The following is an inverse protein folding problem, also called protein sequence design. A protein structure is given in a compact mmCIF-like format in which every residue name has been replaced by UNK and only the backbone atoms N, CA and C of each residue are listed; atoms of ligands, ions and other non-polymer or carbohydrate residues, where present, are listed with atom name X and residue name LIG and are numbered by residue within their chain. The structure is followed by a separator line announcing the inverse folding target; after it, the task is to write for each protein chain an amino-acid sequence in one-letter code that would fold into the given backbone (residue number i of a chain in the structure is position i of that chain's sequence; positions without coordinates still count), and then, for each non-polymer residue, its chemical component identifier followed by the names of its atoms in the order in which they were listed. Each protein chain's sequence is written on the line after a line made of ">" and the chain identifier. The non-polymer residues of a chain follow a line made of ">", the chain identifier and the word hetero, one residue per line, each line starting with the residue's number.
data_IF_661621123255
#
_entry.id   IF_661621123255
#
_cell.length_a   1.000
_cell.length_b   1.000
_cell.length_c   1.000
_cell.angle_alpha   90.00
_cell.angle_beta   90.00
_cell.angle_gamma   90.00
#
_symmetry.space_group_name_H-M   'P 1'
#
loop_
_entity.id
_entity.type
_entity.pdbx_description
1 polymer ?
#
# COMPACT_ATOMS: atom_id res chain seq x y z
N UNK A 1 -12.77 5.78 32.45
CA UNK A 1 -11.17 5.66 31.97
C UNK A 1 -10.55 5.92 31.10
N UNK A 2 -10.71 6.95 30.47
CA UNK A 2 -10.50 7.68 29.16
C UNK A 2 -9.07 7.18 28.77
N UNK A 3 -8.94 6.38 27.42
CA UNK A 3 -7.36 6.15 26.52
C UNK A 3 -8.25 7.20 24.99
N UNK A 4 -7.95 8.38 25.68
CA UNK A 4 -7.28 8.87 24.37
C UNK A 4 -5.94 9.36 24.34
N UNK A 5 -5.22 7.86 23.55
CA UNK A 5 -4.29 7.65 22.98
C UNK A 5 -3.84 8.69 21.82
N UNK A 6 -4.16 10.07 21.86
CA UNK A 6 -3.69 10.53 20.94
C UNK A 6 -2.35 10.12 20.27
N UNK A 7 -2.32 10.14 19.03
CA UNK A 7 -0.90 10.13 18.64
C UNK A 7 -1.00 11.26 17.46
N UNK A 8 -0.63 12.28 18.50
CA UNK A 8 0.24 13.49 17.85
C UNK A 8 1.34 13.09 17.40
N UNK A 9 1.53 12.44 15.97
CA UNK A 9 2.83 12.14 15.42
C UNK A 9 2.86 13.66 14.62
N UNK A 10 3.39 14.46 14.80
CA UNK A 10 3.79 15.16 14.05
C UNK A 10 5.29 14.98 13.11
N UNK A 11 5.31 14.68 11.62
CA UNK A 11 6.43 14.24 11.07
C UNK A 11 6.25 14.84 9.90
N UNK A 12 7.42 15.48 8.96
CA UNK A 12 7.75 16.22 7.86
C UNK A 12 7.96 14.80 6.86
N UNK A 13 6.55 14.76 5.80
CA UNK A 13 6.17 13.64 5.17
C UNK A 13 6.86 14.67 4.18
N UNK A 14 7.67 14.11 3.43
CA UNK A 14 8.34 14.78 2.29
C UNK A 14 8.41 16.06 1.66
N UNK A 15 8.41 16.79 3.03
CA UNK A 15 7.94 18.54 2.94
C UNK A 15 7.06 18.93 3.41
N UNK A 16 6.31 18.16 3.71
CA UNK A 16 4.57 18.82 4.05
C UNK A 16 4.54 18.01 5.61
N UNK A 17 3.83 18.72 6.49
CA UNK A 17 3.48 18.83 7.99
C UNK A 17 2.32 17.92 8.08
N UNK A 18 1.89 16.93 8.06
CA UNK A 18 0.69 16.05 8.14
C UNK A 18 0.88 15.68 9.34
N UNK A 19 0.08 15.48 10.13
CA UNK A 19 -0.81 15.03 11.20
C UNK A 19 -1.45 13.82 11.16
N UNK A 20 -0.86 12.57 11.25
CA UNK A 20 -1.72 11.58 11.67
C UNK A 20 -2.96 11.40 13.06
N UNK A 21 -4.12 11.03 12.56
CA UNK A 21 -4.78 11.22 13.72
C UNK A 21 -6.20 9.98 13.12
N UNK A 22 -6.78 9.01 14.22
CA UNK A 22 -7.84 8.40 14.40
C UNK A 22 -8.95 9.14 14.08
N UNK A 23 -9.82 8.59 12.81
CA UNK A 23 -10.87 9.47 12.55
C UNK A 23 -11.92 8.51 13.35
N UNK A 24 -13.18 8.93 13.86
CA UNK A 24 -14.22 8.63 14.44
C UNK A 24 -15.55 8.61 13.17
N UNK A 25 -16.41 7.65 13.30
CA UNK A 25 -17.82 7.97 11.96
C UNK A 25 -18.22 8.95 11.80
N UNK A 26 -18.00 9.79 12.71
CA UNK A 26 -18.64 11.44 12.24
C UNK A 26 -17.64 12.11 11.06
N UNK A 27 -16.64 11.48 11.15
CA UNK A 27 -15.20 12.07 10.01
C UNK A 27 -15.19 11.75 9.16
N UNK A 28 -16.32 10.60 8.72
CA UNK A 28 -15.71 9.33 7.30
C UNK A 28 -16.48 10.29 6.52
N UNK A 29 -17.16 10.88 6.51
CA UNK A 29 -18.04 11.75 5.41
C UNK A 29 -17.06 12.94 4.70
N UNK A 30 -15.67 13.13 5.61
CA UNK A 30 -14.92 13.68 5.15
C UNK A 30 -14.13 13.44 4.44
N UNK A 31 -13.95 12.62 3.47
CA UNK A 31 -13.73 11.79 2.69
C UNK A 31 -14.03 12.57 1.08
N UNK A 32 -15.01 13.58 0.77
CA UNK A 32 -15.24 14.69 -0.07
C UNK A 32 -13.96 15.36 -0.14
N UNK A 33 -13.46 15.49 0.85
CA UNK A 33 -12.25 16.64 0.67
C UNK A 33 -10.70 16.04 0.18
N UNK A 34 -11.00 15.05 -0.04
CA UNK A 34 -9.44 14.51 -0.29
C UNK A 34 -10.25 14.18 -2.16
N UNK A 35 -9.20 14.89 -3.23
CA UNK A 35 -8.98 14.79 -4.30
C UNK A 35 -8.27 13.19 -4.82
N UNK A 36 -9.30 12.30 -5.32
CA UNK A 36 -9.26 11.12 -5.91
C UNK A 36 -8.31 11.00 -6.93
N UNK A 37 -9.52 12.12 -7.78
CA UNK A 37 -8.99 12.11 -9.30
C UNK A 37 -7.34 11.22 -9.54
N UNK A 38 -7.38 10.77 -11.10
CA UNK A 38 -6.23 10.60 -12.02
C UNK A 38 -6.94 10.32 -13.01
N UNK A 39 -5.27 10.49 -13.58
CA UNK A 39 -4.95 10.29 -15.12
C UNK A 39 -4.29 8.40 -15.18
N UNK A 40 -5.11 7.85 -15.25
CA UNK A 40 -3.92 6.50 -15.28
C UNK A 40 -3.75 5.82 -16.52
N UNK A 41 -2.34 5.91 -17.30
CA UNK A 41 -1.80 5.55 -18.15
C UNK A 41 -1.90 3.99 -18.93
N UNK A 42 -1.54 3.50 -17.75
CA UNK A 42 -1.87 1.83 -18.30
C UNK A 42 -2.80 0.93 -16.70
N UNK A 43 -3.54 0.19 -16.93
CA UNK A 43 -4.30 -0.83 -16.35
C UNK A 43 -3.60 -1.84 -15.98
N UNK A 44 -3.51 -2.79 -14.66
CA UNK A 44 -3.27 -3.97 -14.76
C UNK A 44 -4.18 -5.10 -14.97
N UNK A 45 -4.25 -6.21 -15.96
CA UNK A 45 -4.96 -7.55 -15.76
C UNK A 45 -3.99 -8.59 -14.89
N UNK A 46 -4.63 -9.50 -14.07
CA UNK A 46 -4.28 -10.92 -13.44
C UNK A 46 -4.08 -11.18 -15.12
N UNK A 47 -3.32 -12.29 -15.32
CA UNK A 47 -3.30 -13.46 -16.53
C UNK A 47 -2.34 -13.89 -15.94
N UNK A 48 -2.64 -15.82 -15.65
CA UNK A 48 -2.40 -16.78 -15.36
C UNK A 48 -1.46 -16.88 -14.29
N UNK A 49 -1.53 -15.61 -13.29
CA UNK A 49 -0.78 -15.69 -12.35
C UNK A 49 -0.15 -14.31 -12.42
N UNK A 50 0.08 -13.62 -13.00
CA UNK A 50 0.91 -12.66 -13.53
C UNK A 50 0.33 -11.27 -13.76
N UNK A 51 1.14 -10.24 -13.15
CA UNK A 51 0.03 -8.60 -13.94
C UNK A 51 1.05 -8.42 -15.13
N UNK A 52 0.16 -8.26 -16.05
CA UNK A 52 0.25 -7.74 -17.31
C UNK A 52 -0.25 -6.04 -17.19
N UNK A 53 0.68 -5.05 -17.55
CA UNK A 53 0.28 -4.05 -17.83
C UNK A 53 -0.37 -3.76 -19.33
N UNK A 54 -1.39 -3.38 -19.51
CA UNK A 54 -2.00 -2.82 -20.37
C UNK A 54 -2.34 -1.73 -20.62
N UNK A 55 -1.44 -0.73 -22.03
CA UNK A 55 -1.83 0.49 -22.21
C UNK A 55 -2.99 1.03 -22.39
N UNK A 56 -3.20 1.59 -21.25
CA UNK A 56 -5.19 2.29 -21.38
C UNK A 56 -4.98 3.80 -21.25
N UNK A 57 -5.53 4.78 -21.55
CA UNK A 57 -5.90 6.27 -21.04
C UNK A 57 -6.85 6.35 -20.54
N UNK A 58 -6.82 6.19 -18.80
CA UNK A 58 -8.06 6.39 -18.37
C UNK A 58 -8.33 7.47 -17.15
N UNK A 59 -9.84 7.82 -17.50
CA UNK A 59 -9.95 9.48 -16.80
C UNK A 59 -10.59 8.97 -15.46
N UNK A 60 -9.98 9.28 -14.33
CA UNK A 60 -11.03 9.19 -13.18
C UNK A 60 -11.27 9.90 -12.41
N UNK A 61 -12.57 10.39 -12.24
CA UNK A 61 -12.92 11.54 -11.58
C UNK A 61 -12.70 11.51 -9.51
N UNK A 62 -12.72 12.69 -9.65
CA UNK A 62 -13.11 12.16 -7.73
C UNK A 62 -14.40 12.27 -7.69
N UNK A 63 -14.79 12.37 -6.38
CA UNK A 63 -16.07 11.79 -5.88
C UNK A 63 -17.14 12.40 -6.31
N UNK A 64 -18.66 12.30 -6.44
CA UNK A 64 -19.66 12.64 -6.22
C UNK A 64 -20.38 12.57 -4.79
N UNK A 65 -21.34 13.41 -4.12
CA UNK A 65 -21.93 13.04 -3.23
C UNK A 65 -22.30 11.93 -3.09
N UNK A 66 -23.05 11.07 -4.05
CA UNK A 66 -23.72 9.78 -3.57
C UNK A 66 -22.50 8.52 -3.06
N UNK A 67 -21.57 8.88 -3.81
CA UNK A 67 -20.45 8.24 -3.55
C UNK A 67 -20.07 7.99 -2.33
N UNK A 68 -19.43 9.38 -1.71
CA UNK A 68 -19.19 9.74 -0.50
C UNK A 68 -20.17 9.35 0.62
N UNK A 69 -21.45 9.55 0.65
CA UNK A 69 -22.61 8.72 1.46
C UNK A 69 -22.22 7.29 1.56
N UNK A 70 -22.31 6.66 -0.16
CA UNK A 70 -22.40 4.95 -0.01
C UNK A 70 -20.68 4.84 0.61
N UNK A 71 -19.47 5.22 0.25
CA UNK A 71 -18.28 5.01 0.59
C UNK A 71 -18.36 5.26 2.16
N UNK A 72 -18.57 6.45 2.75
CA UNK A 72 -18.51 6.41 4.29
C UNK A 72 -19.57 5.90 5.29
N UNK A 73 -20.67 5.38 4.73
CA UNK A 73 -21.39 4.39 5.55
C UNK A 73 -21.78 2.81 5.03
N UNK A 74 -19.92 2.30 3.84
CA UNK A 74 -19.54 1.43 4.23
C UNK A 74 -18.13 1.28 4.94
N UNK A 75 -17.70 2.40 5.29
CA UNK A 75 -16.26 2.79 6.31
C UNK A 75 -16.85 2.37 7.64
N UNK A 76 -17.76 3.25 7.57
CA UNK A 76 -18.43 2.98 9.30
C UNK A 76 -19.05 1.24 9.76
N UNK A 77 -19.53 0.55 8.86
CA UNK A 77 -19.62 -0.53 9.19
C UNK A 77 -18.29 -1.51 9.17
N UNK A 78 -17.45 -0.97 8.98
CA UNK A 78 -15.40 -1.55 9.32
C UNK A 78 -15.58 -1.22 10.42
N UNK A 79 -15.67 0.62 11.20
CA UNK A 79 -15.53 0.94 12.32
C UNK A 79 -16.33 -0.13 12.93
N UNK A 80 -17.56 -0.06 12.68
CA UNK A 80 -18.54 -0.77 13.97
C UNK A 80 -18.21 -2.51 14.05
N UNK A 81 -17.27 -3.05 13.01
CA UNK A 81 -17.10 -3.99 13.21
C UNK A 81 -15.43 -4.17 13.83
N UNK A 82 -14.69 -3.01 14.50
CA UNK A 82 -13.81 -3.25 15.18
C UNK A 82 -12.56 -2.68 14.60
N UNK A 83 -12.93 -2.06 12.97
CA UNK A 83 -11.63 -1.03 12.33
C UNK A 83 -11.80 -0.39 12.64
N UNK A 84 -10.55 -0.08 12.10
CA UNK A 84 -9.74 1.59 12.63
C UNK A 84 -9.91 2.68 10.94
N UNK A 85 -10.05 3.50 11.10
CA UNK A 85 -9.94 4.90 10.06
C UNK A 85 -8.46 5.40 10.22
N UNK A 86 -8.07 5.49 9.92
CA UNK A 86 -6.85 6.75 10.18
C UNK A 86 -6.78 7.88 9.12
N UNK A 87 -6.72 9.11 9.95
CA UNK A 87 -6.70 10.48 8.68
C UNK A 87 -5.18 10.82 8.81
N UNK A 88 -5.24 11.58 7.59
CA UNK A 88 -3.97 12.09 7.02
C UNK A 88 -4.14 13.86 7.13
N UNK A 89 -4.16 14.66 8.30
CA UNK A 89 -4.29 16.06 8.06
C UNK A 89 -3.67 17.12 7.44
N UNK A 90 -3.54 17.78 6.58
CA UNK A 90 -2.84 19.35 6.32
C UNK A 90 -3.47 20.51 6.85
N UNK A 91 -3.15 21.00 7.88
CA UNK A 91 -4.01 21.96 8.75
C UNK A 91 -5.22 21.26 9.18
N UNK A 92 -6.39 22.02 9.29
CA UNK A 92 -7.26 21.28 9.65
C UNK A 92 -7.98 20.59 8.15
N UNK A 93 -7.87 19.96 6.84
CA UNK A 93 -7.66 19.31 6.08
C UNK A 93 -7.79 17.95 5.72
N UNK A 94 -8.87 17.15 5.32
CA UNK A 94 -8.44 15.71 5.68
C UNK A 94 -7.77 15.71 4.10
N UNK A 95 -6.52 15.38 3.65
CA UNK A 95 -5.72 14.87 2.86
C UNK A 95 -5.25 13.82 2.54
N UNK A 96 -5.55 12.56 3.48
CA UNK A 96 -5.67 11.01 2.99
C UNK A 96 -6.37 10.57 4.12
N UNK A 97 -6.60 9.59 4.07
CA UNK A 97 -7.11 8.29 4.65
C UNK A 97 -6.91 6.73 4.57
N UNK A 98 -6.71 5.80 5.85
CA UNK A 98 -6.65 4.41 5.40
C UNK A 98 -7.55 3.90 6.15
N UNK A 99 -7.99 2.51 6.25
CA UNK A 99 -9.19 2.23 6.86
C UNK A 99 -8.79 0.78 6.99
N UNK A 100 -8.18 0.37 8.36
CA UNK A 100 -8.60 -1.35 8.28
C UNK A 100 -9.56 -2.05 8.90
N UNK A 101 -10.17 -2.94 8.65
CA UNK A 101 -11.38 -3.80 8.76
C UNK A 101 -10.68 -4.46 10.11
N UNK A 102 -11.75 -4.51 10.96
CA UNK A 102 -12.07 -5.29 12.10
C UNK A 102 -12.65 -6.92 11.99
N UNK A 103 -13.33 -7.44 11.12
CA UNK A 103 -13.09 -8.60 10.86
C UNK A 103 -12.01 -9.30 10.26
N UNK A 104 -11.53 -10.33 11.34
CA UNK A 104 -10.78 -11.63 10.78
C UNK A 104 -10.84 -12.12 9.69
N UNK A 105 -10.11 -12.46 8.18
CA UNK A 105 -10.33 -12.98 7.11
C UNK A 105 -9.51 -13.97 6.83
N UNK A 106 -9.53 -14.52 5.68
CA UNK A 106 -8.82 -15.67 4.95
C UNK A 106 -9.23 -17.07 5.91
N UNK A 107 -8.61 -18.51 4.88
CA UNK A 107 -8.91 -19.58 5.19
C UNK A 107 -8.64 -20.07 7.08
N UNK A 108 -7.60 -19.13 7.45
CA UNK A 108 -7.26 -19.64 9.09
C UNK A 108 -7.82 -18.07 9.51
N UNK A 109 -8.20 -17.46 9.28
CA UNK A 109 -8.53 -16.15 10.17
C UNK A 109 -7.26 -15.05 10.47
N UNK A 110 -6.18 -15.34 9.68
CA UNK A 110 -4.64 -14.38 9.88
C UNK A 110 -4.53 -13.50 9.35
N UNK A 111 -6.05 -12.85 8.70
CA UNK A 111 -5.92 -11.46 7.57
C UNK A 111 -6.41 -10.56 8.35
N UNK A 112 -6.16 -9.24 8.39
CA UNK A 112 -6.94 -8.33 7.82
C UNK A 112 -7.20 -7.42 6.72
N UNK A 113 -8.26 -7.07 6.82
CA UNK A 113 -8.74 -5.92 5.02
C UNK A 113 -8.02 -4.31 5.40
N UNK A 114 -7.00 -4.44 4.51
CA UNK A 114 -6.90 -2.69 4.12
C UNK A 114 -7.91 -2.06 3.58
N UNK A 115 -9.13 -2.19 3.96
CA UNK A 115 -10.68 -1.56 3.12
C UNK A 115 -10.65 -0.52 2.92
N UNK A 116 -9.65 0.30 2.67
CA UNK A 116 -9.42 2.00 2.23
C UNK A 116 -8.46 2.39 2.39
N UNK A 117 -7.37 3.20 0.98
CA UNK A 117 -6.30 3.73 1.28
C UNK A 117 -6.10 4.94 0.07
N UNK A 118 -6.36 5.83 0.15
CA UNK A 118 -6.46 6.80 -0.50
C UNK A 118 -5.62 8.16 -0.19
N UNK A 119 -5.29 9.16 -1.31
CA UNK A 119 -4.80 10.64 -0.85
C UNK A 119 -4.60 11.30 -1.47
N UNK A 120 -5.14 12.49 -1.39
CA UNK A 120 -5.35 13.82 -2.14
C UNK A 120 -4.61 13.70 -3.40
N UNK A 121 -4.62 14.19 -4.44
CA UNK A 121 -3.72 13.61 -6.16
C UNK A 121 -2.60 15.11 -5.78
N UNK A 122 -3.43 16.20 -5.05
CA UNK A 122 -1.99 17.30 -4.27
C UNK A 122 -1.03 17.05 -3.45
N UNK A 123 -1.39 15.93 -2.90
CA UNK A 123 0.22 15.26 -1.66
C UNK A 123 0.50 14.02 -2.32
N UNK A 124 -0.21 13.59 -3.25
CA UNK A 124 0.64 12.24 -3.91
C UNK A 124 2.30 12.61 -4.32
N UNK A 125 3.12 11.60 -3.82
CA UNK A 125 4.32 11.37 -4.12
C UNK A 125 5.78 12.20 -3.19
N UNK A 126 4.46 12.39 -1.98
CA UNK A 126 5.26 13.25 -0.59
C UNK A 126 5.46 11.88 0.40
N UNK A 127 5.03 10.46 -0.07
CA UNK A 127 5.03 9.65 1.55
C UNK A 127 3.83 9.59 2.58
N UNK A 128 2.74 10.06 2.07
CA UNK A 128 1.45 10.16 2.90
C UNK A 128 0.91 8.69 2.96
N UNK A 129 0.58 8.37 2.05
CA UNK A 129 0.16 7.01 1.60
C UNK A 129 1.13 6.03 2.39
N UNK A 130 2.17 5.89 2.40
CA UNK A 130 3.48 5.15 3.21
C UNK A 130 3.35 5.08 4.35
N UNK A 131 3.41 6.75 4.94
CA UNK A 131 2.92 6.98 6.58
C UNK A 131 1.81 6.73 7.05
N UNK A 132 0.47 6.42 6.34
CA UNK A 132 -0.93 5.72 6.75
C UNK A 132 -0.95 3.98 6.70
N UNK A 133 -0.19 3.34 5.74
CA UNK A 133 -0.01 2.08 5.74
C UNK A 133 0.99 1.73 6.82
N UNK A 134 1.99 2.41 6.52
CA UNK A 134 3.18 1.61 8.63
C UNK A 134 2.25 1.86 9.55
N UNK A 135 1.53 3.04 9.97
CA UNK A 135 0.49 3.09 11.02
C UNK A 135 -0.77 1.85 11.43
N UNK A 136 -1.38 1.71 9.87
CA UNK A 136 -2.09 0.58 9.45
C UNK A 136 -1.43 -0.74 9.76
N UNK A 137 -0.16 -1.17 9.47
CA UNK A 137 0.60 -2.25 9.43
C UNK A 137 0.79 -2.50 11.13
N UNK A 138 1.57 -1.36 11.84
CA UNK A 138 2.03 -1.21 13.10
C UNK A 138 0.29 -1.75 14.27
N UNK A 139 -0.95 -0.95 14.06
CA UNK A 139 -2.11 -1.68 14.25
C UNK A 139 -2.37 -3.05 14.48
N UNK A 140 -2.22 -3.93 13.09
CA UNK A 140 -2.74 -4.54 12.82
C UNK A 140 -2.25 -5.93 13.39
N UNK A 141 -0.31 -5.53 13.90
CA UNK A 141 0.57 -6.15 14.11
C UNK A 141 0.14 -6.18 15.43
N UNK A 142 -0.02 -5.42 15.82
CA UNK A 142 -0.33 -5.25 17.68
C UNK A 142 -1.46 -6.15 18.02
N UNK A 143 -2.61 -6.30 17.27
CA UNK A 143 -3.76 -7.22 17.55
C UNK A 143 -3.37 -8.63 16.91
N UNK A 144 -1.87 -9.17 16.55
CA UNK A 144 -1.55 -10.45 16.46
C UNK A 144 -2.16 -10.93 14.55
N UNK A 145 -2.28 -9.97 14.11
CA UNK A 145 -2.11 -10.40 12.54
C UNK A 145 -0.81 -10.55 11.30
N UNK A 146 -1.41 -11.36 10.75
CA UNK A 146 -0.07 -12.00 10.36
C UNK A 146 0.51 -11.43 8.71
N UNK A 147 -0.96 -10.98 8.06
CA UNK A 147 -0.71 -10.41 6.78
C UNK A 147 -1.98 -9.32 6.49
N UNK A 148 -1.71 -8.80 5.82
CA UNK A 148 -2.87 -7.47 5.24
C UNK A 148 -3.24 -7.85 4.14
N UNK A 149 -4.46 -7.93 3.78
CA UNK A 149 -5.83 -8.03 2.06
C UNK A 149 -6.03 -7.08 1.68
N UNK A 150 -5.47 -6.77 0.31
CA UNK A 150 -6.10 -5.75 -0.25
C UNK A 150 -6.94 -5.70 -1.56
N UNK A 151 -8.02 -5.26 -2.02
CA UNK A 151 -8.56 -5.51 -2.84
C UNK A 151 -8.36 -4.15 -3.98
N UNK A 152 -7.11 -4.07 -4.23
CA UNK A 152 -6.53 -2.94 -5.29
C UNK A 152 -7.34 -2.49 -6.25
N UNK A 153 -7.03 -1.39 -7.14
CA UNK A 153 -7.63 -1.09 -7.61
C UNK A 153 -6.82 -1.26 -8.89
N UNK A 154 -7.01 -1.58 -10.42
CA UNK A 154 -6.05 -2.10 -10.68
C UNK A 154 -5.09 -1.13 -11.97
N UNK A 155 -5.28 0.20 -11.52
CA UNK A 155 -4.34 1.67 -12.27
C UNK A 155 -2.86 1.57 -11.64
N UNK A 156 -1.93 1.63 -12.87
CA UNK A 156 -1.01 1.66 -12.58
C UNK A 156 -0.30 2.10 -11.51
N UNK A 157 -0.94 3.21 -10.73
CA UNK A 157 -0.11 3.89 -9.83
C UNK A 157 -0.56 2.99 -8.25
N UNK A 158 -1.75 2.36 -8.40
CA UNK A 158 -2.13 1.45 -7.31
C UNK A 158 -1.19 0.09 -6.37
N UNK A 159 -1.46 -0.73 -7.99
CA UNK A 159 -0.40 -1.38 -8.50
C UNK A 159 1.08 -1.56 -7.84
N UNK A 160 2.04 -0.10 -8.53
CA UNK A 160 2.81 -0.17 -8.25
C UNK A 160 2.97 0.42 -6.81
N UNK A 161 2.17 1.22 -5.87
CA UNK A 161 2.43 1.48 -4.66
C UNK A 161 2.70 0.56 -4.00
N UNK A 162 1.56 -0.61 -4.26
CA UNK A 162 1.45 -1.87 -3.48
C UNK A 162 2.20 -2.88 -3.38
N UNK A 163 3.01 -3.40 -4.27
CA UNK A 163 4.32 -4.03 -4.84
C UNK A 163 5.10 -3.34 -4.38
N UNK A 164 5.66 -2.18 -4.71
CA UNK A 164 6.65 -1.26 -3.95
C UNK A 164 6.72 -0.87 -2.36
N UNK A 165 5.82 -2.04 -1.79
CA UNK A 165 5.37 -2.13 -0.21
C UNK A 165 5.92 -3.10 -0.23
N UNK A 166 5.75 -3.92 -0.92
CA UNK A 166 5.77 -5.47 -0.56
C UNK A 166 4.99 -6.46 -0.27
N UNK A 167 3.66 -5.98 -1.12
CA UNK A 167 2.67 -6.52 -1.58
C UNK A 167 3.35 -8.13 -2.56
N UNK A 168 2.27 -8.33 -2.58
CA UNK A 168 2.42 -9.99 -3.68
C UNK A 168 0.71 -10.21 -3.98
N UNK A 169 0.34 -10.58 -5.07
CA UNK A 169 -0.58 -11.48 -5.55
C UNK A 169 -1.01 -12.15 -4.27
N UNK A 170 -2.44 -12.23 -4.13
CA UNK A 170 -2.80 -12.97 -2.71
C UNK A 170 -3.12 -14.78 -3.58
N UNK A 171 -3.05 -15.54 -2.57
CA UNK A 171 -3.05 -17.05 -3.31
C UNK A 171 -4.31 -17.61 -3.17
N UNK A 172 -4.89 -16.62 -2.44
CA UNK A 172 -6.89 -16.81 -1.61
C UNK A 172 -7.25 -15.96 -2.31
N UNK A 173 -8.25 -15.45 -3.03
CA UNK A 173 -9.49 -14.33 -3.13
C UNK A 173 -10.27 -14.76 -2.06
N UNK A 174 -10.46 -13.30 -1.09
CA UNK A 174 -11.65 -13.86 -0.50
C UNK A 174 -12.86 -13.26 -0.79
N UNK A 175 -13.95 -14.51 -1.00
CA UNK A 175 -14.98 -14.66 -1.59
C UNK A 175 -16.22 -13.09 -1.44
N UNK A 176 -16.24 -12.92 0.05
CA UNK A 176 -17.26 -11.98 0.63
C UNK A 176 -16.46 -10.71 -0.14
N UNK A 177 -15.34 -10.47 0.44
CA UNK A 177 -14.55 -9.03 -0.24
C UNK A 177 -14.90 -9.24 -1.63
N UNK A 178 -14.49 -10.09 -2.77
CA UNK A 178 -14.58 -10.31 -4.31
C UNK A 178 -16.48 -9.80 -4.86
N UNK A 179 -16.96 -10.32 -3.93
CA UNK A 179 -18.26 -9.81 -4.29
C UNK A 179 -18.58 -8.35 -3.88
N UNK A 180 -18.04 -7.77 -3.22
CA UNK A 180 -18.29 -6.22 -2.38
C UNK A 180 -17.30 -5.62 -3.44
N UNK A 181 -16.67 -5.62 -3.96
CA UNK A 181 -15.65 -4.77 -4.66
C UNK A 181 -15.83 -4.97 -6.14
N UNK A 182 -15.12 -3.95 -7.09
CA UNK A 182 -15.05 -4.53 -8.77
C UNK A 182 -14.30 -5.55 -8.97
N UNK A 183 -15.10 -6.21 -9.56
CA UNK A 183 -14.30 -7.38 -10.42
C UNK A 183 -13.46 -7.32 -11.39
N UNK A 184 -12.54 -5.83 -11.54
CA UNK A 184 -11.49 -6.17 -12.16
C UNK A 184 -10.11 -5.66 -10.90
N UNK A 185 -10.40 -5.54 -9.39
CA UNK A 185 -9.86 -5.31 -8.72
C UNK A 185 -8.55 -6.40 -8.83
N UNK A 186 -7.62 -6.23 -8.36
CA UNK A 186 -6.44 -7.32 -7.70
C UNK A 186 -6.11 -7.14 -6.36
N UNK A 187 -6.43 -8.42 -6.20
CA UNK A 187 -6.54 -9.43 -4.43
C UNK A 187 -4.51 -9.24 -4.61
N UNK A 188 -4.36 -8.14 -3.27
CA UNK A 188 -3.19 -8.46 -3.21
C UNK A 188 -2.62 -8.81 -1.66
N UNK A 189 -1.60 -9.17 -1.15
CA UNK A 189 -1.69 -9.15 0.70
C UNK A 189 -0.08 -9.26 0.55
N UNK A 190 0.26 -8.43 1.98
CA UNK A 190 1.42 -8.06 2.55
C UNK A 190 1.52 -8.98 4.03
N UNK A 191 2.27 -9.60 3.87
CA UNK A 191 3.24 -10.17 5.43
C UNK A 191 3.29 -9.70 6.33
N UNK A 192 3.02 -9.49 7.42
CA UNK A 192 3.13 -8.33 8.46
C UNK A 192 4.28 -9.13 9.54
N UNK A 193 4.97 -10.67 9.63
CA UNK A 193 5.74 -11.36 10.63
C UNK A 193 6.72 -11.49 9.75
N UNK A 194 7.01 -10.79 8.62
CA UNK A 194 8.38 -10.92 8.17
C UNK A 194 9.12 -9.14 8.32
N UNK A 195 9.66 -9.56 9.40
CA UNK A 195 10.61 -8.55 9.76
C UNK A 195 11.53 -8.06 8.30
N UNK A 196 10.91 -7.15 7.71
CA UNK A 196 11.45 -6.25 6.42
C UNK A 196 11.55 -4.72 6.88
N UNK A 197 12.69 -4.91 8.18
CA UNK A 197 13.46 -4.31 8.61
C UNK A 197 15.39 -4.87 8.20
N UNK A 198 15.45 -4.52 6.98
CA UNK A 198 16.76 -4.58 6.40
C UNK A 198 16.24 -4.53 4.78
N UNK A 199 17.13 -3.16 4.80
CA UNK A 199 17.58 -2.71 3.49
C UNK A 199 16.25 -2.32 2.59
N UNK A 200 15.35 -1.14 2.04
CA UNK A 200 15.49 -0.15 1.70
C UNK A 200 16.06 1.14 1.64
N UNK A 201 16.63 1.63 1.51
CA UNK A 201 17.86 2.81 1.62
C UNK A 201 17.78 3.09 -0.06
N UNK A 202 17.14 4.67 -0.17
CA UNK A 202 17.29 4.92 -1.96
C UNK A 202 18.52 5.48 -1.56
N UNK A 203 19.13 5.39 -2.83
CA UNK A 203 20.43 6.03 -3.78
C UNK A 203 21.52 5.52 -2.96
N UNK A 204 22.24 4.83 -3.93
CA UNK A 204 23.39 4.41 -4.20
C UNK A 204 24.31 4.45 -4.96
N UNK A 205 24.22 4.93 -6.74
CA UNK A 205 24.96 4.98 -7.77
C UNK A 205 25.61 3.69 -8.12
N UNK A 206 25.53 3.32 -9.13
CA UNK A 206 26.57 2.96 -10.11
C UNK A 206 28.31 3.48 -10.07
N UNK A 207 29.29 2.65 -9.54
CA UNK A 207 30.64 2.88 -10.09
C UNK A 207 30.71 1.58 -10.74
N UNK A 208 31.04 1.67 -11.78
CA UNK A 208 32.29 0.65 -12.57
C UNK A 208 33.01 1.43 -11.79
N UNK A 209 34.54 0.55 -11.47
CA UNK A 209 35.20 0.87 -10.59
C UNK A 209 36.78 -0.18 -10.85
N UNK A 210 37.27 0.27 -12.17
CA UNK A 210 38.26 -0.31 -12.84
C UNK A 210 39.51 -0.47 -11.98
N UNK A 211 39.87 -1.73 -11.64
CA UNK A 211 41.52 -1.65 -10.96
C UNK A 211 42.42 -3.00 -11.56
N UNK A 212 43.12 -2.84 -12.59
CA UNK A 212 43.94 -3.67 -12.95
C UNK A 212 45.45 -3.24 -11.84
N UNK A 213 46.28 -4.30 -11.65
CA UNK A 213 47.70 -5.12 -11.15
C UNK A 213 47.64 -6.48 -10.62
N UNK A 214 47.90 -7.14 -11.35
CA UNK A 214 48.93 -7.77 -11.77
C UNK A 214 50.26 -8.07 -10.28
N UNK A 215 50.21 -9.36 -9.97
CA UNK A 215 51.75 -9.83 -11.10
C UNK A 215 51.58 -11.07 -10.06
N UNK A 216 51.88 -12.07 -11.45
CA UNK A 216 52.75 -13.53 -11.37
C UNK A 216 52.92 -14.36 -10.24
N UNK A 217 52.22 -15.83 -10.84
CA UNK A 217 53.50 -16.95 -11.03
C UNK A 217 52.46 -17.75 -11.91
N UNK A 218 52.94 -18.75 -12.58
CA UNK A 218 54.41 -18.78 -13.08
C UNK A 218 54.09 -20.29 -14.45
N UNK A 219 55.03 -20.07 -15.53
CA UNK A 219 54.95 -21.00 -16.65
C UNK A 219 54.93 -22.71 -17.05
N UNK A 220 53.91 -22.99 -17.96
CA UNK A 220 54.59 -24.40 -18.03
C UNK A 220 53.34 -25.17 -19.20
N UNK A 221 53.89 -24.86 -20.50
CA UNK A 221 53.96 -26.06 -21.53
C UNK A 221 52.55 -26.54 -21.90
N UNK A 222 52.16 -26.96 -22.83
CA UNK A 222 51.69 -27.59 -23.99
C UNK A 222 51.75 -28.84 -23.67
N UNK A 223 50.60 -29.44 -24.57
CA UNK A 223 50.10 -30.00 -25.99
C UNK A 223 50.08 -31.42 -26.21
N UNK A 224 48.44 -31.59 -26.42
CA UNK A 224 48.60 -32.80 -27.18
C UNK A 224 48.57 -34.42 -26.27
N UNK A 225 47.91 -35.30 -26.84
CA UNK A 225 47.12 -35.86 -27.97
C UNK A 225 46.36 -36.61 -27.64
N UNK A 226 45.57 -37.65 -29.13
CA UNK A 226 44.37 -38.22 -28.67
C UNK A 226 44.22 -39.55 -27.01
N UNK A 227 43.00 -39.71 -27.38
CA UNK A 227 42.70 -41.13 -27.38
C UNK A 227 40.95 -41.22 -27.78
#
# INVERSE_FOLDING_TARGET
>A
MSFERVLELRTMVGGVDVRVLELSTADLGRIREIDRSETAHALYVLDRGELQPVESRVEIASWDEAEVEETAARLARKLAAGGVALGALDGDRLVGIAVLGGRRIGLQAHQLELAFLHVSRGHRGQGVARRLLEEVCHRARGDGTEQLYVSASDTESSIAFYLGRGFRIAEHVDAELAASYEQTDIALTLDLDRDQCEDASPLGSCKSGFNARESQHGSGHSVREER
#
